data_IF_536832951839
#
_entry.id   IF_536832951839
#
_cell.length_a   1.000
_cell.length_b   1.000
_cell.length_c   1.000
_cell.angle_alpha   90.00
_cell.angle_beta   90.00
_cell.angle_gamma   90.00
#
_symmetry.space_group_name_H-M   'P 1'
#
loop_
_entity.id
_entity.type
_entity.pdbx_description
1 polymer ?
#
# COMPACT_ATOMS: atom_id res chain seq x y z
N UNK A 1 -19.94 -4.60 -6.68
CA UNK A 1 -18.64 -4.66 -6.84
C UNK A 1 -18.24 -3.16 -6.61
N UNK A 2 -17.72 -3.12 -5.80
CA UNK A 2 -16.96 -2.39 -5.36
C UNK A 2 -15.85 -2.16 -5.76
N UNK A 3 -15.26 -1.35 -6.30
CA UNK A 3 -14.24 -0.78 -6.61
C UNK A 3 -13.37 -0.31 -5.79
N UNK A 4 -13.65 0.55 -4.56
CA UNK A 4 -12.86 0.85 -3.53
C UNK A 4 -12.51 0.33 -2.62
N UNK A 5 -11.17 -0.04 -2.25
CA UNK A 5 -11.20 -1.05 -1.13
C UNK A 5 -11.34 -0.74 0.21
N UNK A 6 -11.36 -1.69 0.54
CA UNK A 6 -11.95 -1.09 2.31
C UNK A 6 -10.89 -0.83 3.09
N UNK A 7 -11.38 0.05 4.30
CA UNK A 7 -10.54 0.29 5.03
C UNK A 7 -9.49 -0.87 5.53
N UNK A 8 -9.95 -1.90 6.14
CA UNK A 8 -9.18 -2.93 6.09
C UNK A 8 -7.91 -3.44 5.47
N UNK A 9 -8.48 -3.63 3.78
CA UNK A 9 -7.70 -3.72 2.86
C UNK A 9 -6.81 -3.19 2.23
N UNK A 10 -7.03 -1.84 3.20
CA UNK A 10 -5.97 -0.70 2.79
C UNK A 10 -4.70 -1.34 3.59
N UNK A 11 -5.29 -0.85 4.87
CA UNK A 11 -4.29 -1.24 6.03
C UNK A 11 -3.22 -2.34 5.89
N UNK A 12 -3.78 -3.61 5.49
CA UNK A 12 -3.25 -4.47 5.03
C UNK A 12 -2.39 -4.51 3.86
N UNK A 13 -2.58 -3.62 2.75
CA UNK A 13 -2.02 -3.31 1.44
C UNK A 13 0.06 -2.51 2.58
N UNK A 14 -1.09 -1.97 3.18
CA UNK A 14 0.32 -0.61 3.34
C UNK A 14 1.28 -1.66 4.13
N UNK A 15 0.68 -2.70 5.21
CA UNK A 15 1.72 -3.19 5.74
C UNK A 15 2.43 -4.43 5.07
N UNK A 16 1.46 -4.42 3.64
CA UNK A 16 2.38 -5.39 2.72
C UNK A 16 3.70 -4.99 2.54
N UNK A 17 3.71 -3.68 1.93
CA UNK A 17 4.32 -2.45 1.45
C UNK A 17 5.83 -2.63 2.70
N UNK A 18 5.35 -2.12 3.85
CA UNK A 18 6.16 -2.22 4.85
C UNK A 18 7.38 -3.69 4.58
N UNK A 19 6.57 -4.94 5.18
CA UNK A 19 7.29 -6.10 4.77
C UNK A 19 8.38 -6.39 3.71
N UNK A 20 7.83 -5.83 2.99
CA UNK A 20 8.55 -6.19 1.35
C UNK A 20 9.77 -4.91 1.76
N UNK A 21 9.45 -3.76 1.96
CA UNK A 21 10.66 -3.01 1.70
C UNK A 21 11.60 -3.36 3.06
N UNK A 22 11.18 -3.68 4.21
CA UNK A 22 12.31 -4.16 5.30
C UNK A 22 12.63 -5.26 4.48
N UNK A 23 12.87 -6.24 3.91
CA UNK A 23 12.80 -7.28 3.12
C UNK A 23 14.05 -6.72 1.75
N UNK A 24 14.04 -5.94 1.92
CA UNK A 24 14.66 -5.29 0.86
C UNK A 24 14.22 -4.81 -0.63
N UNK A 25 12.84 -5.21 -0.50
CA UNK A 25 12.20 -4.40 -2.25
C UNK A 25 12.34 -3.02 -2.31
N UNK A 26 12.40 -2.75 -3.62
CA UNK A 26 12.66 -1.38 -3.28
C UNK A 26 11.01 -1.21 -3.37
N UNK A 27 10.79 0.27 -2.45
CA UNK A 27 9.33 1.16 -2.59
C UNK A 27 8.59 1.04 -3.86
N UNK A 28 9.22 1.56 -4.65
CA UNK A 28 8.65 1.30 -6.20
C UNK A 28 7.91 -0.37 -6.60
N UNK A 29 8.67 -1.01 -6.57
CA UNK A 29 8.41 -2.59 -6.37
C UNK A 29 7.27 -3.03 -5.70
N UNK A 30 7.72 -2.64 -4.56
CA UNK A 30 6.53 -2.71 -3.28
C UNK A 30 4.98 -2.65 -3.65
N UNK A 31 4.95 -0.73 -4.12
CA UNK A 31 3.86 -0.67 -4.47
C UNK A 31 3.39 -0.82 -5.37
N UNK A 32 3.48 -1.68 -6.52
CA UNK A 32 3.23 -2.20 -7.56
C UNK A 32 3.09 -3.39 -7.60
N UNK A 33 3.40 -3.87 -6.57
CA UNK A 33 3.10 -5.46 -5.80
C UNK A 33 1.57 -5.35 -5.34
N UNK A 34 1.20 -4.36 -4.57
CA UNK A 34 -0.04 -4.34 -4.29
C UNK A 34 -1.16 -3.72 -5.17
N UNK A 35 -0.36 -3.53 -6.57
CA UNK A 35 -1.19 -3.15 -7.19
C UNK A 35 -2.00 -1.92 -7.25
N UNK A 36 -1.45 -0.86 -6.84
CA UNK A 36 -1.74 0.80 -6.74
C UNK A 36 -0.36 1.57 -7.53
N UNK A 37 -0.87 2.68 -7.41
CA UNK A 37 0.00 3.89 -8.00
C UNK A 37 0.52 3.82 -6.80
N UNK A 38 1.90 4.99 -7.14
CA UNK A 38 2.65 5.39 -5.99
C UNK A 38 1.83 6.63 -5.35
N UNK A 39 0.74 7.54 -6.25
CA UNK A 39 0.25 8.37 -5.31
C UNK A 39 -1.06 7.98 -4.76
N UNK A 40 -1.75 6.79 -5.44
CA UNK A 40 -2.58 6.33 -4.43
C UNK A 40 -2.16 5.59 -2.81
N UNK A 41 -0.95 5.01 -3.06
CA UNK A 41 -0.26 4.63 -1.99
C UNK A 41 0.27 5.52 -0.87
N UNK A 42 0.63 6.90 -1.06
CA UNK A 42 1.05 8.08 -0.63
C UNK A 42 -0.02 8.62 0.29
N UNK A 43 -1.55 8.77 -0.60
CA UNK A 43 -2.47 8.92 0.22
C UNK A 43 -3.23 7.90 1.23
N UNK A 44 -3.10 7.06 0.83
CA UNK A 44 -3.64 6.14 1.79
C UNK A 44 -2.91 6.19 3.31
N UNK A 45 -1.38 5.83 2.72
CA UNK A 45 -0.31 6.37 3.75
C UNK A 45 -0.69 7.28 5.10
N UNK A 46 -0.73 8.74 4.05
CA UNK A 46 -1.49 9.96 4.96
C UNK A 46 -2.90 9.47 5.43
N UNK A 47 -3.39 8.93 5.23
CA UNK A 47 -4.82 8.98 5.46
C UNK A 47 -5.32 7.69 6.91
N UNK A 48 -4.33 7.06 7.03
CA UNK A 48 -4.78 5.38 7.86
C UNK A 48 -3.35 5.61 8.17
N UNK A 49 -1.85 5.50 8.18
CA UNK A 49 -0.94 5.59 8.77
C UNK A 49 -0.27 6.86 9.23
N UNK A 50 -0.69 7.68 9.91
CA UNK A 50 -0.64 9.26 10.53
C UNK A 50 0.67 9.20 10.96
#
# INVERSE_FOLDING_TARGET
MGKRHKPEEIIAKLRQVEVMTGQGTSMADAIRSIGVTEVTYYRWRSEYVA
#
